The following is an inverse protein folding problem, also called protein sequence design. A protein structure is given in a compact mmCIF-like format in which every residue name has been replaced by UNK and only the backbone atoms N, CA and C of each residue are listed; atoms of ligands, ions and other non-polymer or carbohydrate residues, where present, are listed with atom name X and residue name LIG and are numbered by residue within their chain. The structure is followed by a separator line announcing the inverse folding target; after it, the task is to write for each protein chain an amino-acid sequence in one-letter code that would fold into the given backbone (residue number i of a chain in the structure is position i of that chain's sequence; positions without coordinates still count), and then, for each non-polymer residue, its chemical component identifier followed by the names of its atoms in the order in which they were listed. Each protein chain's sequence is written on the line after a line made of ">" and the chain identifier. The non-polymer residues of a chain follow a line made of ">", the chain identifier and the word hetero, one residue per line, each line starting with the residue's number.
data_IF_716603180526
#
_entry.id   IF_716603180526
#
_cell.length_a   1.000
_cell.length_b   1.000
_cell.length_c   1.000
_cell.angle_alpha   90.00
_cell.angle_beta   90.00
_cell.angle_gamma   90.00
#
_symmetry.space_group_name_H-M   'P 1'
#
loop_
_entity.id
_entity.type
_entity.pdbx_description
1 polymer ?
#
# COMPACT_ATOMS: atom_id res chain seq x y z
N UNK A 1 37.50 -8.33 55.92
CA UNK A 1 37.79 -8.63 54.38
C UNK A 1 36.02 -7.99 54.22
N UNK A 2 36.18 -7.19 53.33
CA UNK A 2 35.04 -6.92 52.43
C UNK A 2 34.83 -6.80 51.28
N UNK A 3 34.25 -7.59 50.27
CA UNK A 3 34.11 -8.00 48.88
C UNK A 3 33.23 -6.62 48.06
N UNK A 4 34.09 -5.97 47.61
CA UNK A 4 33.67 -4.66 46.61
C UNK A 4 33.16 -5.54 45.26
N UNK A 5 31.85 -5.79 45.34
CA UNK A 5 31.36 -6.66 43.94
C UNK A 5 31.44 -4.71 43.01
N UNK A 6 32.44 -5.11 42.19
CA UNK A 6 31.58 -4.10 40.70
C UNK A 6 30.38 -4.45 39.50
N UNK A 7 29.69 -3.30 40.15
CA UNK A 7 28.47 -3.50 38.95
C UNK A 7 28.87 -3.33 38.02
N UNK A 8 29.36 -3.82 37.00
CA UNK A 8 29.30 -3.56 35.60
C UNK A 8 28.02 -3.03 34.96
N UNK A 9 27.45 -1.92 34.79
CA UNK A 9 26.33 -1.68 33.49
C UNK A 9 26.93 -1.66 32.27
N UNK A 10 26.60 -3.19 31.82
CA UNK A 10 26.19 -3.45 30.40
C UNK A 10 24.90 -2.41 29.71
N UNK A 11 25.56 -1.32 29.67
CA UNK A 11 24.61 -0.33 28.35
C UNK A 11 24.44 -1.37 27.12
N UNK A 12 23.57 -1.61 27.21
CA UNK A 12 22.76 -2.20 26.29
C UNK A 12 22.48 -1.44 25.32
N UNK A 13 22.91 -1.04 24.44
CA UNK A 13 22.69 -0.23 23.12
C UNK A 13 21.85 -0.80 22.05
N UNK A 14 20.28 -0.88 22.85
CA UNK A 14 18.89 -1.39 21.06
C UNK A 14 19.07 -0.34 20.67
N UNK A 15 20.05 -0.47 19.54
CA UNK A 15 20.16 0.22 18.94
C UNK A 15 18.48 -0.47 17.93
N UNK A 16 17.82 0.21 18.58
CA UNK A 16 15.95 0.05 17.58
C UNK A 16 16.26 0.94 16.83
N UNK A 17 16.44 1.02 15.62
CA UNK A 17 16.03 1.00 13.91
C UNK A 17 14.77 1.52 14.50
N UNK A 18 14.25 2.72 14.49
CA UNK A 18 13.20 3.10 14.70
C UNK A 18 12.20 2.74 12.86
N UNK A 19 12.52 1.52 12.40
CA UNK A 19 11.84 1.28 11.90
C UNK A 19 10.56 1.57 11.29
N UNK A 20 10.26 3.25 10.45
CA UNK A 20 9.26 3.90 11.11
C UNK A 20 8.17 3.00 9.34
N UNK A 21 7.22 2.80 10.25
CA UNK A 21 6.10 1.98 9.11
C UNK A 21 5.94 2.55 7.93
N UNK A 22 6.51 1.65 6.44
CA UNK A 22 6.34 2.14 5.75
C UNK A 22 5.40 2.77 4.96
N UNK A 23 4.02 2.36 5.77
CA UNK A 23 2.53 2.02 5.78
C UNK A 23 2.17 2.90 5.95
N UNK A 24 1.46 4.13 6.63
CA UNK A 24 0.87 5.02 7.35
C UNK A 24 -0.81 5.19 7.09
N UNK A 25 -1.32 5.58 7.87
CA UNK A 25 -2.36 5.84 8.10
C UNK A 25 -2.64 7.08 8.77
N UNK A 26 -3.29 8.94 7.96
CA UNK A 26 -2.98 9.72 8.05
C UNK A 26 -4.26 10.43 8.04
N UNK A 27 -4.68 10.57 9.60
CA UNK A 27 -5.82 11.83 9.95
C UNK A 27 -5.75 12.82 9.47
N UNK A 28 -6.38 13.16 8.71
CA UNK A 28 -6.23 14.80 8.22
C UNK A 28 -8.52 15.33 9.06
N UNK A 29 -7.68 16.82 9.42
CA UNK A 29 -8.81 17.26 10.41
C UNK A 29 -9.21 18.19 9.08
N UNK A 30 -10.06 17.67 7.75
CA UNK A 30 -10.45 18.62 6.88
C UNK A 30 -12.04 18.19 7.08
N UNK A 31 -12.73 19.01 6.40
CA UNK A 31 -14.41 18.03 6.04
C UNK A 31 -14.32 18.30 4.78
N UNK A 32 -14.36 17.36 3.85
CA UNK A 32 -14.46 17.23 2.77
C UNK A 32 -15.82 15.98 1.65
N UNK A 33 -16.19 16.46 0.89
CA UNK A 33 -16.55 15.50 0.21
C UNK A 33 -15.64 14.13 -0.36
N UNK A 34 -15.98 13.21 -0.30
CA UNK A 34 -15.27 11.93 -0.54
C UNK A 34 -14.47 11.98 -1.95
N UNK A 35 -14.87 12.39 -3.32
CA UNK A 35 -13.88 13.02 -4.21
C UNK A 35 -13.11 14.13 -3.99
N UNK A 36 -13.07 15.41 -3.30
CA UNK A 36 -12.69 15.99 -2.91
C UNK A 36 -11.17 15.25 -1.69
N UNK A 37 -11.70 14.98 -0.85
CA UNK A 37 -10.86 14.03 0.33
C UNK A 37 -9.92 13.27 -0.52
N UNK A 38 -10.32 12.86 -1.47
CA UNK A 38 -9.46 11.43 -2.54
C UNK A 38 -8.92 12.29 -3.06
N UNK A 39 -9.13 13.85 -4.05
CA UNK A 39 -8.21 14.65 -4.69
C UNK A 39 -6.81 14.52 -3.58
N UNK A 40 -7.28 15.47 -2.87
CA UNK A 40 -6.43 16.20 -0.90
C UNK A 40 -5.41 15.07 -0.96
N UNK A 41 -5.78 13.71 -0.95
CA UNK A 41 -5.05 12.30 -0.65
C UNK A 41 -3.69 12.21 -1.41
N UNK A 42 -4.35 12.17 -2.94
CA UNK A 42 -3.49 11.67 -3.54
C UNK A 42 -2.55 13.28 -4.02
N UNK A 43 -3.19 14.51 -3.90
CA UNK A 43 -2.22 15.53 -4.22
C UNK A 43 -0.89 15.32 -2.46
N UNK A 44 -1.39 15.28 -1.30
CA UNK A 44 -0.75 15.27 -0.64
C UNK A 44 -0.32 14.35 0.12
N UNK A 45 -0.41 12.96 -0.66
CA UNK A 45 0.57 12.00 0.19
C UNK A 45 -0.21 10.64 -0.95
N UNK A 46 -0.44 9.37 -0.61
CA UNK A 46 -0.55 8.15 -1.79
C UNK A 46 -2.31 8.63 -2.27
N UNK A 47 -2.75 8.54 -1.77
CA UNK A 47 -4.41 8.58 -1.41
C UNK A 47 -5.35 8.19 -0.30
N UNK A 48 -6.75 7.95 -0.50
CA UNK A 48 -7.30 7.73 0.66
C UNK A 48 -7.01 5.93 1.19
N UNK A 49 -7.22 6.16 2.36
CA UNK A 49 -7.08 4.47 3.37
C UNK A 49 -7.44 3.75 2.71
N UNK A 50 -7.25 2.57 1.96
CA UNK A 50 -7.38 0.98 1.88
C UNK A 50 -6.66 0.14 2.62
N UNK A 51 -7.54 -1.13 3.16
CA UNK A 51 -7.17 -1.97 4.05
C UNK A 51 -7.24 -3.25 3.18
N UNK A 52 -5.95 -3.88 3.16
CA UNK A 52 -6.37 -5.44 2.44
C UNK A 52 -5.73 -6.59 3.54
N UNK A 53 -6.00 -6.21 5.05
CA UNK A 53 -5.80 -7.52 5.83
C UNK A 53 -5.89 -6.76 7.14
N UNK A 54 -6.06 -7.70 7.66
CA UNK A 54 -6.28 -7.35 9.47
C UNK A 54 -5.52 -6.37 9.96
N UNK A 55 -4.09 -6.54 10.02
CA UNK A 55 -3.22 -5.64 10.40
C UNK A 55 -3.16 -4.41 9.85
N UNK A 56 -3.59 -4.05 8.60
CA UNK A 56 -4.42 -2.67 7.66
C UNK A 56 -5.30 -1.87 8.95
N UNK A 57 -5.76 -3.16 8.72
CA UNK A 57 -7.24 -2.38 9.58
C UNK A 57 -6.84 -2.07 11.30
N UNK A 58 -5.94 -3.01 11.96
CA UNK A 58 -6.00 -2.73 13.10
C UNK A 58 -4.98 -1.41 13.29
N UNK A 59 -3.52 -1.57 12.23
CA UNK A 59 -3.45 0.39 12.14
C UNK A 59 -4.08 1.32 11.86
N UNK A 60 -5.43 1.08 10.86
CA UNK A 60 -5.89 2.31 10.57
C UNK A 60 -6.82 2.34 11.87
N UNK A 61 -7.57 1.58 13.04
CA UNK A 61 -8.40 1.56 13.88
C UNK A 61 -7.33 2.30 14.95
N UNK A 62 -6.52 1.85 15.21
CA UNK A 62 -5.21 2.38 16.10
C UNK A 62 -5.52 4.10 15.68
N UNK A 63 -5.00 4.23 14.45
CA UNK A 63 -5.43 5.90 14.43
C UNK A 63 -6.72 6.68 14.61
N UNK A 64 -7.60 6.18 14.36
CA UNK A 64 -9.00 6.29 14.64
C UNK A 64 -9.37 6.50 16.05
N UNK A 65 -8.46 5.39 17.07
CA UNK A 65 -8.86 5.52 18.19
C UNK A 65 -8.11 6.39 18.84
N UNK A 66 -6.84 7.09 18.52
CA UNK A 66 -5.95 7.94 18.51
C UNK A 66 -6.43 9.54 18.84
N UNK A 67 -7.37 9.48 17.50
CA UNK A 67 -7.86 11.02 17.14
C UNK A 67 -9.20 11.23 17.37
N UNK A 68 -9.87 10.22 17.99
CA UNK A 68 -10.90 9.60 18.11
C UNK A 68 -12.47 10.42 17.20
N UNK A 69 -12.09 9.96 15.92
CA UNK A 69 -12.97 10.76 14.62
C UNK A 69 -13.52 9.79 13.62
N UNK A 70 -14.85 9.25 13.18
CA UNK A 70 -15.08 8.74 11.86
C UNK A 70 -14.39 9.69 10.66
N UNK A 71 -14.35 9.42 9.80
CA UNK A 71 -14.05 10.08 8.71
C UNK A 71 -13.98 9.10 7.21
N UNK A 72 -13.92 9.57 5.98
CA UNK A 72 -13.97 9.04 4.89
C UNK A 72 -12.13 8.14 4.92
N UNK A 73 -13.07 6.73 3.87
CA UNK A 73 -12.10 5.98 3.67
C UNK A 73 -11.80 5.68 1.88
N UNK A 74 -10.72 4.90 1.50
CA UNK A 74 -10.95 4.96 -0.06
C UNK A 74 -11.96 4.28 -0.60
N UNK A 75 -12.76 3.09 0.43
CA UNK A 75 -13.82 2.19 -0.21
C UNK A 75 -14.51 3.10 -0.94
N UNK A 76 -15.21 2.55 -1.93
CA UNK A 76 -16.53 2.89 -2.70
C UNK A 76 -16.95 1.83 -3.61
N UNK A 77 -18.10 2.26 -4.72
CA UNK A 77 -18.57 1.79 -5.70
C UNK A 77 -19.02 2.61 -6.83
N UNK A 78 -19.51 2.11 -7.62
CA UNK A 78 -19.95 3.31 -8.92
C UNK A 78 -21.40 2.96 -9.15
N UNK A 79 -22.30 4.08 -9.12
CA UNK A 79 -23.56 3.87 -8.26
C UNK A 79 -24.68 2.94 -8.91
N UNK A 80 -24.13 2.17 -10.09
CA UNK A 80 -24.99 1.37 -11.17
C UNK A 80 -23.78 -0.09 -10.74
N UNK A 81 -23.69 -0.12 -10.11
CA UNK A 81 -22.32 -1.70 -9.57
C UNK A 81 -22.14 -1.91 -7.77
N UNK A 82 -22.75 -2.78 -7.63
CA UNK A 82 -22.91 -3.63 -6.61
C UNK A 82 -21.44 -4.09 -6.13
N UNK A 83 -20.45 -3.74 -6.82
CA UNK A 83 -19.01 -4.10 -6.42
C UNK A 83 -18.48 -2.90 -5.67
N UNK A 84 -17.52 -3.28 -4.39
CA UNK A 84 -16.84 -2.45 -4.18
C UNK A 84 -15.55 -2.57 -4.45
N UNK A 85 -14.69 -1.55 -4.69
CA UNK A 85 -13.55 -1.53 -5.06
C UNK A 85 -12.94 -0.18 -4.13
N UNK A 86 -11.60 -0.54 -3.66
CA UNK A 86 -10.84 0.99 -3.19
C UNK A 86 -10.50 1.46 -4.18
N UNK A 87 -10.19 3.10 -3.79
CA UNK A 87 -9.39 3.93 -4.48
C UNK A 87 -8.15 3.69 -4.72
N UNK A 88 -7.93 4.38 -6.46
CA UNK A 88 -6.65 3.22 -7.28
C UNK A 88 -6.52 1.97 -7.77
N UNK A 89 -8.23 1.26 -7.65
CA UNK A 89 -9.10 0.13 -8.37
C UNK A 89 -8.34 -1.15 -7.86
N UNK A 90 -8.34 -0.65 -6.63
CA UNK A 90 -8.01 -2.13 -5.82
C UNK A 90 -9.04 -2.88 -5.15
N UNK A 91 -9.11 -4.18 -5.71
CA UNK A 91 -10.07 -5.37 -5.44
C UNK A 91 -10.16 -4.82 -3.68
N UNK A 92 -11.72 -5.27 -3.27
CA UNK A 92 -11.24 -5.45 -2.04
C UNK A 92 -11.30 -6.92 -1.59
N UNK A 93 -10.28 -6.84 -0.63
CA UNK A 93 -9.91 -8.41 0.02
C UNK A 93 -10.19 -8.95 1.17
N UNK A 94 -10.55 -7.90 2.25
CA UNK A 94 -10.88 -7.39 3.54
C UNK A 94 -12.41 -7.02 3.75
N UNK A 95 -12.93 -6.98 4.23
CA UNK A 95 -13.96 -6.55 5.02
C UNK A 95 -14.35 -6.60 6.57
N UNK A 96 -14.65 -4.96 6.72
CA UNK A 96 -14.83 -4.96 8.36
C UNK A 96 -16.08 -4.20 9.00
N UNK A 97 -17.15 -4.36 7.82
CA UNK A 97 -19.06 -3.72 7.66
C UNK A 97 -19.09 -3.92 9.49
N UNK A 98 -19.77 -2.67 9.65
CA UNK A 98 -21.03 -3.01 11.00
C UNK A 98 -21.82 -3.55 10.60
N UNK A 99 -22.34 -4.23 11.83
CA UNK A 99 -23.69 -5.23 11.40
C UNK A 99 -24.99 -4.13 10.70
N UNK A 100 -25.41 -4.53 10.11
CA UNK A 100 -26.30 -3.78 9.00
C UNK A 100 -25.38 -3.31 7.85
N UNK A 101 -24.84 -3.31 7.60
CA UNK A 101 -23.81 -2.20 6.66
C UNK A 101 -23.57 -3.59 5.54
N UNK A 102 -22.95 -3.21 4.46
CA UNK A 102 -23.61 -1.66 3.80
C UNK A 102 -25.15 -1.81 3.40
N UNK A 103 -26.21 -0.73 3.79
CA UNK A 103 -27.49 -0.80 3.39
C UNK A 103 -28.05 0.05 2.11
N UNK A 104 -27.31 0.53 1.89
CA UNK A 104 -27.48 1.86 0.60
C UNK A 104 -28.67 2.60 0.36
N UNK A 105 -28.27 3.13 1.76
CA UNK A 105 -29.99 4.52 2.37
C UNK A 105 -30.20 5.11 1.38
N UNK A 106 -31.43 5.18 0.83
CA UNK A 106 -31.51 6.13 0.16
C UNK A 106 -31.44 6.04 -1.83
N UNK A 107 -30.34 4.97 -1.70
CA UNK A 107 -29.91 4.29 -2.95
C UNK A 107 -28.79 5.67 -3.18
N UNK A 108 -28.52 6.25 -2.44
CA UNK A 108 -27.30 7.07 -2.11
C UNK A 108 -25.83 6.94 -1.43
N UNK A 109 -25.42 5.73 -1.02
CA UNK A 109 -24.03 5.46 -0.30
C UNK A 109 -23.28 4.51 -1.09
N UNK A 110 -22.38 5.59 -1.73
CA UNK A 110 -21.29 4.87 -2.71
C UNK A 110 -20.17 4.97 -2.27
N UNK A 111 -20.11 5.75 -1.32
CA UNK A 111 -18.79 5.93 -0.42
C UNK A 111 -18.47 5.04 0.86
N UNK A 112 -17.62 4.89 1.65
CA UNK A 112 -17.37 4.72 2.88
C UNK A 112 -16.50 5.21 3.69
N UNK A 113 -17.55 5.33 4.98
CA UNK A 113 -16.80 6.11 6.37
C UNK A 113 -16.25 5.06 7.42
N UNK A 114 -15.32 5.26 7.71
CA UNK A 114 -14.58 4.59 9.08
C UNK A 114 -15.42 4.98 10.26
N UNK A 115 -15.97 4.23 11.25
CA UNK A 115 -16.52 4.47 12.52
C UNK A 115 -15.45 4.70 13.43
N UNK A 116 -15.84 5.36 14.33
CA UNK A 116 -14.95 5.26 16.40
C UNK A 116 -14.75 3.66 16.58
N UNK A 117 -15.62 2.59 15.94
CA UNK A 117 -15.24 1.41 16.55
C UNK A 117 -14.41 0.66 15.76
N UNK A 118 -13.84 1.34 14.91
CA UNK A 118 -13.14 0.54 13.29
C UNK A 118 -13.98 0.03 12.53
N UNK A 119 -15.04 0.10 12.09
CA UNK A 119 -16.26 -0.91 11.50
C UNK A 119 -16.79 0.44 10.79
N UNK A 120 -16.89 -0.31 9.53
CA UNK A 120 -17.50 0.36 7.98
C UNK A 120 -18.72 1.05 7.86
N UNK A 121 -19.42 1.68 6.85
CA UNK A 121 -20.25 2.41 6.89
C UNK A 121 -20.84 2.93 5.78
N UNK A 122 -21.40 2.44 4.76
CA UNK A 122 -21.67 3.08 3.32
C UNK A 122 -21.96 4.28 4.05
N UNK A 123 -22.11 5.41 2.98
CA UNK A 123 -22.82 6.96 3.01
C UNK A 123 -22.40 7.63 1.95
N UNK A 124 -23.63 8.51 1.61
CA UNK A 124 -23.60 9.75 0.82
C UNK A 124 -22.04 10.65 0.46
N UNK A 125 -21.47 9.90 -0.46
CA UNK A 125 -20.45 11.12 -0.51
C UNK A 125 -20.30 12.64 -1.26
N UNK A 126 -21.56 13.00 -1.05
CA UNK A 126 -21.72 14.48 -0.87
C UNK A 126 -21.87 14.88 0.51
N UNK A 127 -21.70 13.98 1.46
CA UNK A 127 -21.53 14.91 3.39
C UNK A 127 -20.29 15.27 3.25
N UNK A 128 -19.77 16.38 3.91
CA UNK A 128 -18.55 16.55 4.30
C UNK A 128 -18.52 15.59 6.12
N UNK A 129 -17.16 15.47 5.54
CA UNK A 129 -16.44 14.94 6.93
C UNK A 129 -15.05 14.67 7.03
N UNK A 130 -14.48 14.57 7.75
CA UNK A 130 -12.94 14.37 8.04
C UNK A 130 -12.47 12.89 7.22
N UNK A 131 -11.42 13.03 6.53
CA UNK A 131 -11.02 11.50 6.36
C UNK A 131 -9.30 11.30 6.71
N UNK A 132 -8.87 9.93 6.26
CA UNK A 132 -8.08 9.13 6.09
C UNK A 132 -7.42 8.71 5.18
N UNK A 133 -6.10 9.36 4.99
CA UNK A 133 -5.11 8.95 3.55
C UNK A 133 -4.22 7.93 4.31
N UNK A 134 -4.01 7.36 3.16
CA UNK A 134 -2.87 6.08 2.95
C UNK A 134 -1.29 6.96 2.97
N UNK A 135 -0.51 6.82 3.62
CA UNK A 135 0.81 7.02 3.22
C UNK A 135 1.94 5.76 2.86
N UNK A 136 2.47 5.53 1.84
CA UNK A 136 2.94 4.45 1.09
C UNK A 136 4.44 5.46 1.31
N UNK A 137 5.63 5.04 1.79
CA UNK A 137 7.33 5.43 1.57
C UNK A 137 7.82 4.12 0.95
N UNK A 138 8.71 5.05 0.57
CA UNK A 138 9.71 3.96 -0.34
C UNK A 138 10.89 3.31 0.48
N UNK A 139 11.16 1.97 0.36
CA UNK A 139 12.37 1.75 1.16
C UNK A 139 13.58 2.32 0.28
N UNK A 140 14.49 3.09 0.72
CA UNK A 140 15.75 4.09 0.69
C UNK A 140 16.80 3.17 0.48
N UNK A 141 16.70 1.89 0.80
CA UNK A 141 17.68 0.90 0.68
C UNK A 141 17.81 -0.01 0.01
N UNK A 142 18.82 -0.10 -0.64
CA UNK A 142 19.13 -0.73 -2.41
C UNK A 142 19.34 -2.31 -1.89
N UNK A 143 18.59 -3.09 -2.21
CA UNK A 143 18.84 -4.63 -1.34
C UNK A 143 18.72 -5.46 -3.24
N UNK A 144 18.92 -6.90 -3.56
CA UNK A 144 19.10 -7.74 -4.12
C UNK A 144 17.20 -7.50 -4.16
N UNK A 145 16.59 -8.47 -5.04
CA UNK A 145 14.99 -8.63 -4.90
C UNK A 145 14.56 -9.53 -3.93
N UNK A 146 15.54 -10.75 -3.49
CA UNK A 146 15.34 -11.74 -2.33
C UNK A 146 15.46 -11.02 -0.80
N UNK A 147 16.22 -9.79 -1.12
CA UNK A 147 16.88 -9.63 0.18
C UNK A 147 15.55 -8.06 0.19
N UNK A 148 15.07 -7.84 -1.03
CA UNK A 148 14.07 -6.64 -0.62
C UNK A 148 12.84 -7.31 -0.61
N UNK A 149 12.50 -8.61 -0.67
CA UNK A 149 11.36 -9.26 -0.48
C UNK A 149 11.34 -10.13 0.94
N UNK A 150 12.15 -9.83 1.04
CA UNK A 150 12.84 -10.52 2.88
C UNK A 150 12.40 -9.48 3.67
N UNK A 151 12.58 -8.14 3.37
CA UNK A 151 12.07 -6.77 4.09
C UNK A 151 11.42 -6.69 4.10
N UNK A 152 10.35 -6.75 3.25
CA UNK A 152 8.79 -6.60 3.02
C UNK A 152 7.79 -7.46 4.28
N UNK A 153 8.52 -8.50 4.27
CA UNK A 153 7.56 -9.44 4.60
C UNK A 153 8.02 -9.65 6.49
N UNK A 154 9.37 -9.20 6.65
CA UNK A 154 9.52 -8.81 7.92
C UNK A 154 8.82 -7.58 8.76
N UNK A 155 8.41 -7.08 8.23
CA UNK A 155 7.73 -5.84 8.55
C UNK A 155 5.97 -5.89 8.46
N UNK A 156 5.61 -7.34 8.42
CA UNK A 156 4.47 -7.61 7.79
C UNK A 156 3.85 -7.00 6.52
N UNK A 157 4.34 -6.61 5.64
CA UNK A 157 4.27 -6.23 3.74
C UNK A 157 4.37 -6.94 2.92
N UNK A 158 4.34 -7.13 1.66
CA UNK A 158 5.00 -7.79 0.79
C UNK A 158 5.40 -6.34 -0.58
N UNK A 159 6.28 -6.81 -0.92
CA UNK A 159 6.75 -6.40 -2.59
C UNK A 159 5.35 -6.36 -3.05
N UNK A 160 5.47 -4.97 -3.75
CA UNK A 160 4.03 -4.56 -4.16
C UNK A 160 3.98 -4.87 -5.74
N UNK A 161 2.33 -5.62 -5.68
CA UNK A 161 1.60 -5.65 -7.15
C UNK A 161 1.34 -4.24 -7.59
N UNK A 162 1.08 -4.72 -9.10
CA UNK A 162 0.35 -3.50 -10.40
C UNK A 162 -0.74 -4.31 -10.96
N UNK A 163 -2.02 -4.46 -10.26
CA UNK A 163 -2.62 -5.15 -10.49
C UNK A 163 -3.97 -4.02 -11.92
N UNK A 164 -3.87 -3.05 -11.96
CA UNK A 164 -4.57 -1.68 -12.36
C UNK A 164 -4.06 -0.74 -13.44
N UNK A 165 -4.42 -0.19 -13.90
CA UNK A 165 -4.08 1.27 -14.49
C UNK A 165 -3.76 2.35 -13.15
N UNK A 166 -4.92 2.37 -12.29
CA UNK A 166 -4.76 2.81 -11.40
C UNK A 166 -4.09 2.52 -10.32
N UNK A 167 -3.61 1.69 -9.86
CA UNK A 167 -2.60 1.29 -9.05
C UNK A 167 -1.36 1.31 -9.80
N UNK A 168 -1.09 1.22 -11.49
CA UNK A 168 -0.31 1.31 -11.87
C UNK A 168 0.16 3.23 -11.83
N UNK A 169 -1.03 4.23 -11.67
CA UNK A 169 -1.04 5.24 -11.69
C UNK A 169 -0.15 5.58 -10.21
N UNK A 170 -0.66 5.05 -8.84
CA UNK A 170 -0.29 5.09 -7.72
C UNK A 170 1.16 4.77 -7.30
N UNK A 171 1.78 3.73 -8.25
CA UNK A 171 2.99 3.51 -8.23
C UNK A 171 4.11 4.54 -8.98
N UNK A 172 3.55 5.07 -9.96
CA UNK A 172 4.64 6.15 -10.55
C UNK A 172 4.30 7.44 -9.16
N UNK A 173 3.04 7.73 -8.72
CA UNK A 173 2.93 8.75 -7.59
C UNK A 173 4.16 8.83 -7.04
N UNK A 174 4.66 7.41 -6.34
CA UNK A 174 5.15 6.99 -5.26
C UNK A 174 6.67 7.21 -5.69
N UNK A 175 7.04 6.61 -7.06
CA UNK A 175 8.64 7.03 -7.46
C UNK A 175 8.56 8.20 -7.62
N UNK A 176 7.85 8.97 -8.50
CA UNK A 176 7.58 10.30 -8.49
C UNK A 176 8.36 11.33 -7.33
N UNK A 177 7.41 10.88 -5.96
CA UNK A 177 7.58 12.11 -5.02
C UNK A 177 9.10 11.63 -4.18
N UNK A 178 9.48 9.98 -4.75
CA UNK A 178 10.79 9.74 -4.02
C UNK A 178 11.97 9.92 -4.87
N UNK A 179 11.73 10.55 -6.36
CA UNK A 179 12.44 10.74 -7.30
C UNK A 179 13.85 9.78 -7.34
N UNK A 180 12.77 8.64 -7.74
CA UNK A 180 13.60 7.64 -8.72
C UNK A 180 13.87 7.98 -9.81
N UNK A 181 15.13 7.83 -9.68
CA UNK A 181 16.33 7.99 -11.16
C UNK A 181 16.19 6.86 -12.18
N UNK A 182 15.79 5.58 -11.95
CA UNK A 182 15.87 4.44 -13.05
C UNK A 182 14.88 3.49 -12.33
N UNK A 183 14.78 2.73 -11.78
CA UNK A 183 13.47 1.82 -11.38
C UNK A 183 13.81 1.16 -9.91
N UNK A 184 12.68 0.71 -9.90
CA UNK A 184 12.46 0.18 -8.45
C UNK A 184 11.96 -1.44 -8.11
N UNK A 185 12.40 -2.32 -7.09
CA UNK A 185 11.75 -3.65 -7.30
C UNK A 185 10.52 -3.64 -7.03
N UNK A 186 9.54 -4.81 -7.45
CA UNK A 186 8.19 -4.95 -7.43
C UNK A 186 8.08 -6.41 -7.15
N UNK A 187 6.89 -6.80 -6.99
CA UNK A 187 6.66 -8.00 -6.52
C UNK A 187 6.59 -9.27 -7.66
N UNK A 188 7.14 -8.62 -8.89
CA UNK A 188 6.93 -9.65 -10.20
C UNK A 188 7.98 -10.89 -10.34
N UNK A 189 7.74 -12.01 -10.59
CA UNK A 189 8.66 -12.82 -10.60
C UNK A 189 8.12 -13.68 -11.85
N UNK A 190 9.43 -14.51 -12.34
CA UNK A 190 9.84 -15.53 -13.58
C UNK A 190 10.08 -16.75 -12.51
N UNK A 191 8.45 -17.64 -12.68
CA UNK A 191 8.84 -18.84 -11.76
C UNK A 191 7.92 -19.86 -12.46
N UNK A 192 8.32 -21.15 -12.60
CA UNK A 192 7.72 -22.62 -13.48
C UNK A 192 6.99 -22.11 -14.80
N UNK A 193 7.50 -21.26 -15.35
CA UNK A 193 7.64 -20.65 -16.90
C UNK A 193 6.74 -19.41 -16.80
N UNK A 194 6.68 -19.19 -16.20
CA UNK A 194 4.94 -17.70 -16.13
C UNK A 194 5.51 -17.01 -15.00
N UNK A 195 5.48 -15.57 -15.61
CA UNK A 195 4.95 -14.41 -14.62
C UNK A 195 4.25 -14.35 -13.40
N UNK A 196 4.53 -14.19 -12.22
CA UNK A 196 3.17 -14.05 -11.43
C UNK A 196 3.86 -12.80 -10.18
N UNK A 197 3.10 -12.83 -9.64
CA UNK A 197 3.05 -11.76 -8.01
C UNK A 197 3.32 -12.28 -7.00
N UNK A 198 4.22 -12.33 -6.01
CA UNK A 198 4.93 -13.38 -5.03
C UNK A 198 3.96 -13.41 -3.97
N UNK A 199 3.10 -12.12 -3.84
CA UNK A 199 2.39 -11.76 -2.60
C UNK A 199 1.15 -12.62 -2.79
N UNK A 200 0.93 -13.46 -4.18
CA UNK A 200 -0.56 -14.45 -4.69
C UNK A 200 -1.28 -13.53 -5.24
N UNK A 201 -1.30 -12.36 -5.85
CA UNK A 201 -2.28 -11.90 -6.43
C UNK A 201 -2.30 -11.94 -8.00
N UNK A 202 -3.34 -11.87 -8.47
CA UNK A 202 -3.66 -12.98 -9.94
C UNK A 202 -3.02 -11.76 -10.80
N UNK A 203 -2.28 -11.80 -11.72
CA UNK A 203 -1.54 -11.49 -13.27
C UNK A 203 -2.61 -10.98 -14.18
N UNK A 204 -3.46 -9.96 -13.48
CA UNK A 204 -4.67 -10.03 -14.52
C UNK A 204 -4.54 -8.31 -15.67
N UNK A 205 -3.04 -7.73 -15.22
CA UNK A 205 -2.74 -6.31 -15.80
C UNK A 205 -1.51 -6.70 -16.30
N UNK A 206 -1.25 -5.91 -17.13
CA UNK A 206 0.30 -5.81 -17.86
C UNK A 206 1.15 -4.58 -18.33
N UNK A 207 1.93 -4.27 -17.86
CA UNK A 207 2.80 -2.88 -18.70
C UNK A 207 4.06 -3.08 -18.85
N UNK A 208 3.95 -3.89 -19.58
CA UNK A 208 5.72 -4.76 -20.20
C UNK A 208 5.80 -3.40 -21.50
N UNK A 209 6.85 -2.91 -22.10
CA UNK A 209 6.98 -1.90 -23.18
C UNK A 209 6.96 -2.35 -24.55
N UNK A 210 5.65 -2.07 -25.73
CA UNK A 210 5.27 -2.16 -26.42
C UNK A 210 6.40 -2.28 -27.66
N UNK A 211 7.69 -2.02 -27.72
CA UNK A 211 8.93 -1.50 -28.51
C UNK A 211 10.22 -2.33 -27.99
N UNK A 212 9.87 -3.49 -27.08
CA UNK A 212 10.83 -4.06 -25.93
C UNK A 212 11.28 -5.20 -26.27
N UNK A 213 13.12 -5.79 -26.70
CA UNK A 213 13.20 -6.82 -26.81
C UNK A 213 12.20 -8.25 -25.69
N UNK A 214 11.66 -9.36 -26.62
CA UNK A 214 10.85 -10.39 -26.15
C UNK A 214 11.52 -11.30 -25.01
N UNK A 215 12.72 -10.94 -24.06
CA UNK A 215 13.36 -11.77 -23.23
C UNK A 215 12.68 -11.60 -22.22
N UNK A 216 11.81 -10.65 -21.77
CA UNK A 216 11.05 -10.91 -20.48
C UNK A 216 9.53 -12.24 -21.08
N UNK A 217 9.65 -12.55 -22.62
CA UNK A 217 8.79 -13.62 -22.91
C UNK A 217 9.46 -15.37 -21.92
N UNK A 218 10.57 -15.43 -22.19
CA UNK A 218 11.47 -16.61 -21.80
C UNK A 218 12.34 -16.07 -20.77
N UNK A 219 12.69 -15.60 -19.67
CA UNK A 219 13.97 -14.70 -19.38
C UNK A 219 15.07 -16.29 -18.78
N UNK A 220 16.34 -16.34 -19.38
CA UNK A 220 16.72 -17.58 -18.69
C UNK A 220 17.65 -16.82 -17.72
N UNK A 221 18.14 -15.14 -17.71
CA UNK A 221 18.38 -14.54 -16.27
C UNK A 221 18.16 -13.52 -15.61
N UNK A 222 17.35 -12.89 -16.40
CA UNK A 222 16.48 -12.03 -16.04
C UNK A 222 15.22 -11.94 -15.16
N UNK A 223 15.01 -12.68 -13.81
CA UNK A 223 13.75 -13.14 -13.57
C UNK A 223 13.10 -12.42 -12.51
N UNK A 224 13.48 -11.35 -12.17
CA UNK A 224 12.89 -10.56 -11.41
C UNK A 224 12.27 -9.43 -12.34
N UNK A 225 11.07 -8.61 -11.92
CA UNK A 225 10.52 -7.86 -12.23
C UNK A 225 11.00 -6.39 -11.57
N UNK A 226 11.06 -5.16 -12.42
CA UNK A 226 11.04 -3.93 -11.78
C UNK A 226 10.24 -2.83 -12.84
N UNK A 227 9.77 -1.86 -11.85
CA UNK A 227 9.04 -1.10 -12.22
C UNK A 227 10.04 0.29 -12.75
N UNK A 228 9.73 0.67 -14.26
CA UNK A 228 10.81 1.80 -14.44
C UNK A 228 10.44 3.16 -14.31
N UNK A 229 10.84 4.40 -14.43
CA UNK A 229 9.83 5.83 -14.08
C UNK A 229 9.10 6.34 -14.99
N UNK A 230 9.18 5.62 -16.27
CA UNK A 230 8.40 5.60 -17.40
C UNK A 230 7.26 4.38 -16.86
N UNK A 231 7.24 4.17 -15.94
CA UNK A 231 6.29 3.18 -15.79
C UNK A 231 5.67 2.11 -16.58
N UNK A 232 6.98 0.92 -16.65
CA UNK A 232 7.04 0.32 -17.52
C UNK A 232 7.34 -0.99 -16.45
N UNK A 233 6.83 -2.15 -17.04
CA UNK A 233 7.72 -3.39 -16.19
C UNK A 233 8.68 -3.88 -17.00
N UNK A 234 9.94 -4.28 -16.63
CA UNK A 234 10.74 -4.45 -17.17
C UNK A 234 11.21 -5.98 -16.47
N UNK A 235 12.20 -6.82 -16.94
CA UNK A 235 12.86 -7.92 -16.14
C UNK A 235 14.12 -7.87 -16.41
N UNK A 236 14.84 -7.89 -14.94
CA UNK A 236 15.82 -7.21 -14.45
C UNK A 236 16.79 -8.37 -13.61
N UNK A 237 17.82 -8.46 -13.56
CA UNK A 237 18.99 -9.17 -12.50
C UNK A 237 18.35 -9.36 -11.10
N UNK A 238 18.18 -10.36 -10.44
CA UNK A 238 17.17 -10.54 -9.41
C UNK A 238 18.57 -10.15 -8.77
N UNK A 239 20.22 -10.50 -8.77
CA UNK A 239 21.30 -10.14 -7.84
C UNK A 239 21.63 -8.48 -8.06
N UNK A 240 21.01 -8.31 -8.67
CA UNK A 240 21.15 -6.40 -8.44
C UNK A 240 20.16 -5.77 -7.23
N UNK A 241 21.20 -4.42 -7.08
CA UNK A 241 20.03 -4.12 -5.97
C UNK A 241 20.10 -2.35 -6.13
N UNK A 242 18.52 -2.62 -6.04
CA UNK A 242 17.39 -1.23 -6.40
C UNK A 242 16.30 -1.18 -4.87
N UNK A 243 16.04 0.24 -5.09
CA UNK A 243 14.87 0.55 -4.16
C UNK A 243 13.88 -0.40 -4.06
N UNK A 244 13.02 -0.29 -3.42
CA UNK A 244 11.76 -1.12 -3.61
C UNK A 244 10.68 -0.54 -2.81
N UNK A 245 9.26 -1.06 -2.93
CA UNK A 245 8.12 -0.80 -2.40
C UNK A 245 7.34 -2.14 -1.66
N UNK A 246 7.48 -1.42 -0.34
CA UNK A 246 6.51 -2.67 0.33
C UNK A 246 5.04 -2.20 0.56
N UNK A 247 3.91 -3.17 0.25
CA UNK A 247 2.53 -2.67 0.61
C UNK A 247 2.16 -3.87 1.16
#
# INVERSE_FOLDING_TARGET
>A
MKAIVKLTFFLIFLCSAVEGDIVKHIFVNMDKKWREAQAYCQETYTDLSFVRSQSDQEKLTATVLEHKKEGWIGLHRDSNSTNWKWSGWRNLTYENWKSGQPDNHKNQENHVQILLNGRWNDHNGNEVKSFYCIHITMVEVEKTWEDALKHCNEIQTNLTSVLSEPEHLTAQRVMQKFEVTERVWIGLRYLVDRWLWVNGDPLVYQAWPQDGAQDHQCPMWKRCGALTKQAEWENWDCQDRLNFICI
#
